data_IF_312509305935
#
_entry.id   IF_312509305935
#
_cell.length_a   1.000
_cell.length_b   1.000
_cell.length_c   1.000
_cell.angle_alpha   90.00
_cell.angle_beta   90.00
_cell.angle_gamma   90.00
#
_symmetry.space_group_name_H-M   'P 1'
#
loop_
_entity.id
_entity.type
_entity.pdbx_description
1 polymer ?
#
# COMPACT_ATOMS: atom_id res chain seq x y z
N UNK A 1 3.11 15.74 -16.36
CA UNK A 1 2.86 16.21 -14.73
C UNK A 1 3.29 14.59 -14.20
N UNK A 2 3.84 14.41 -12.73
CA UNK A 2 4.08 13.36 -12.23
C UNK A 2 2.58 12.71 -11.16
N UNK A 3 1.94 12.11 -11.43
CA UNK A 3 0.61 11.26 -10.68
C UNK A 3 1.20 10.36 -9.54
N UNK A 4 0.77 11.00 -7.86
CA UNK A 4 0.71 9.74 -7.58
C UNK A 4 0.40 8.93 -7.32
N UNK A 5 0.88 7.25 -7.46
CA UNK A 5 0.34 6.23 -7.82
C UNK A 5 -0.36 5.66 -6.51
N UNK A 6 -1.32 4.83 -6.62
CA UNK A 6 -1.84 4.11 -5.54
C UNK A 6 -1.60 2.16 -5.27
N UNK A 7 -1.34 1.75 -4.17
CA UNK A 7 -1.01 0.23 -4.47
C UNK A 7 -1.39 -0.77 -2.85
N UNK A 8 -1.42 -1.66 -3.66
CA UNK A 8 -1.16 -2.75 -2.18
C UNK A 8 0.43 -3.37 -2.28
N UNK A 9 1.07 -2.96 -1.72
CA UNK A 9 2.45 -3.91 -2.10
C UNK A 9 2.79 -5.19 -1.20
N UNK A 10 3.24 -6.34 -1.31
CA UNK A 10 3.37 -7.00 -0.90
C UNK A 10 4.69 -7.30 -0.83
N UNK A 11 5.30 -7.25 0.28
CA UNK A 11 7.02 -7.44 0.46
C UNK A 11 7.51 -9.05 0.03
N UNK A 12 8.79 -9.14 -1.12
CA UNK A 12 9.29 -10.69 -1.70
C UNK A 12 10.18 -10.67 -0.73
N UNK A 13 10.98 -9.39 -0.95
CA UNK A 13 12.42 -9.65 -0.35
C UNK A 13 12.82 -8.22 0.43
N UNK A 14 13.45 -8.10 1.38
CA UNK A 14 14.25 -6.90 1.76
C UNK A 14 15.62 -6.70 1.42
N UNK A 15 16.19 -5.32 0.78
CA UNK A 15 17.81 -5.09 0.73
C UNK A 15 18.10 -4.13 1.93
N UNK A 16 18.73 -4.93 2.66
CA UNK A 16 19.78 -3.88 3.77
C UNK A 16 19.78 -2.13 3.27
N UNK A 17 19.81 -1.71 3.46
CA UNK A 17 19.96 0.05 3.29
C UNK A 17 19.03 0.31 1.88
N UNK A 18 19.54 -0.22 1.31
CA UNK A 18 18.54 -0.49 -0.55
C UNK A 18 17.06 0.11 -0.84
N UNK A 19 16.51 -0.75 0.19
CA UNK A 19 14.86 -0.78 0.11
C UNK A 19 14.50 -2.17 -0.20
N UNK A 20 13.04 -2.38 -0.44
CA UNK A 20 12.55 -3.33 -0.38
C UNK A 20 11.60 -3.76 -1.62
N UNK A 21 11.95 -5.15 -2.16
CA UNK A 21 11.40 -5.68 -3.33
C UNK A 21 10.10 -5.93 -2.99
N UNK A 22 9.02 -5.59 -3.82
CA UNK A 22 7.40 -5.19 -3.68
C UNK A 22 6.99 -5.90 -4.86
N UNK A 23 5.54 -6.41 -5.08
CA UNK A 23 4.90 -7.09 -5.69
C UNK A 23 3.70 -5.96 -5.50
N UNK A 24 3.52 -5.08 -6.43
CA UNK A 24 1.71 -4.48 -6.36
C UNK A 24 0.74 -5.45 -6.51
N UNK A 25 0.01 -5.74 -6.00
CA UNK A 25 -0.81 -6.96 -5.89
C UNK A 25 -1.93 -6.49 -6.69
N UNK A 26 -1.84 -5.15 -6.59
CA UNK A 26 -3.62 -4.70 -7.65
C UNK A 26 -2.93 -4.19 -9.41
N UNK A 27 -1.52 -3.45 -9.12
CA UNK A 27 -0.88 -3.61 -10.44
C UNK A 27 -0.12 -4.60 -11.61
N UNK A 28 0.26 -5.69 -10.63
CA UNK A 28 0.60 -6.87 -11.04
C UNK A 28 1.82 -6.31 -11.85
N UNK A 29 2.89 -5.61 -10.78
CA UNK A 29 4.27 -4.96 -10.60
C UNK A 29 4.89 -5.16 -9.77
N UNK A 30 6.05 -5.73 -10.10
CA UNK A 30 7.17 -5.76 -9.46
C UNK A 30 8.30 -4.74 -9.29
N UNK A 31 8.47 -4.40 -8.51
CA UNK A 31 9.64 -2.92 -8.37
C UNK A 31 10.21 -3.06 -7.03
N UNK A 32 11.61 -2.07 -6.88
CA UNK A 32 11.90 -1.91 -5.88
C UNK A 32 11.42 -0.54 -4.95
N UNK A 33 11.28 -1.13 -4.11
CA UNK A 33 10.79 0.31 -3.01
C UNK A 33 11.91 1.01 -2.32
N UNK A 34 12.20 2.05 -2.98
CA UNK A 34 12.93 2.74 -1.95
C UNK A 34 12.69 3.64 -0.90
N UNK A 35 12.87 2.45 0.30
CA UNK A 35 11.94 2.80 2.00
C UNK A 35 13.18 2.53 2.75
N UNK A 36 14.38 2.99 3.05
CA UNK A 36 15.04 2.36 3.92
C UNK A 36 14.91 2.46 5.59
N UNK A 37 13.53 2.89 5.94
CA UNK A 37 12.91 1.86 7.55
C UNK A 37 12.66 0.91 7.14
N UNK A 38 11.87 0.66 5.96
CA UNK A 38 11.09 -0.41 5.28
C UNK A 38 12.14 -1.39 5.26
N UNK A 39 13.17 -1.47 4.98
CA UNK A 39 14.04 -1.92 4.29
C UNK A 39 14.53 -2.64 5.79
N UNK A 40 14.50 -2.32 6.86
CA UNK A 40 14.52 -2.70 8.22
C UNK A 40 13.82 -3.52 9.06
N UNK A 41 12.24 -2.83 8.29
CA UNK A 41 11.43 -3.53 9.35
C UNK A 41 10.50 -4.24 8.63
N UNK A 42 10.57 -4.25 7.14
CA UNK A 42 9.85 -5.08 6.53
C UNK A 42 10.33 -6.38 6.46
N UNK A 43 9.21 -7.28 6.29
CA UNK A 43 9.72 -8.98 6.41
C UNK A 43 8.76 -9.32 5.03
N UNK A 44 9.40 -10.60 4.82
CA UNK A 44 8.41 -11.47 3.15
C UNK A 44 7.23 -11.73 3.57
N UNK A 45 6.34 -10.96 2.77
CA UNK A 45 4.82 -11.58 3.07
C UNK A 45 4.21 -10.40 3.90
N UNK A 46 4.66 -9.34 4.16
CA UNK A 46 4.15 -7.90 4.78
C UNK A 46 2.91 -7.23 3.62
N UNK A 47 2.21 -6.93 3.79
CA UNK A 47 1.12 -6.13 2.82
C UNK A 47 1.18 -4.99 3.22
N UNK A 48 1.39 -3.48 2.42
CA UNK A 48 1.18 -2.35 2.65
C UNK A 48 0.24 -1.47 1.55
N UNK A 49 -0.63 -1.25 2.17
CA UNK A 49 -1.46 -0.44 0.96
C UNK A 49 -0.59 1.50 1.53
N UNK A 50 -0.50 1.86 0.43
CA UNK A 50 0.10 2.91 0.43
C UNK A 50 0.09 3.97 -1.00
N UNK A 51 0.41 5.63 -1.34
CA UNK A 51 0.93 5.95 -2.44
C UNK A 51 2.37 6.13 -2.76
N UNK A 52 2.57 5.62 -3.46
CA UNK A 52 4.02 6.11 -4.05
C UNK A 52 4.09 6.82 -5.42
N UNK A 53 5.20 7.10 -5.62
CA UNK A 53 5.59 7.96 -7.11
C UNK A 53 6.78 7.33 -7.71
N UNK A 54 6.53 7.03 -8.55
CA UNK A 54 7.34 6.29 -9.71
C UNK A 54 7.86 7.09 -10.43
N UNK A 55 9.50 7.27 -10.14
CA UNK A 55 10.56 8.32 -11.15
C UNK A 55 10.71 6.93 -11.77
N UNK A 56 11.40 7.65 -13.61
CA UNK A 56 12.45 7.13 -14.63
C UNK A 56 12.66 5.73 -14.15
N UNK A 57 13.52 5.92 -12.65
CA UNK A 57 14.99 5.01 -12.38
C UNK A 57 14.35 3.94 -10.91
N UNK A 58 13.41 4.91 -10.31
CA UNK A 58 12.82 4.49 -8.62
C UNK A 58 11.41 4.24 -8.67
N UNK A 59 11.06 3.76 -7.47
CA UNK A 59 9.75 4.02 -6.84
C UNK A 59 10.20 4.34 -5.06
N UNK A 60 9.17 5.54 -4.52
CA UNK A 60 9.52 5.80 -3.27
C UNK A 60 7.90 5.68 -2.50
N UNK A 61 7.84 5.17 -1.50
CA UNK A 61 6.51 5.97 -1.03
C UNK A 61 6.16 7.40 -0.57
N UNK A 62 5.35 7.91 -0.42
CA UNK A 62 4.97 8.99 -0.02
C UNK A 62 4.32 9.62 0.73
N UNK A 63 4.04 7.96 1.50
CA UNK A 63 3.12 8.26 3.07
C UNK A 63 3.37 7.17 3.57
N UNK A 64 2.93 6.95 4.87
CA UNK A 64 3.23 5.91 5.92
C UNK A 64 2.22 4.63 6.10
N UNK A 65 3.04 3.33 6.17
CA UNK A 65 2.64 2.14 5.82
C UNK A 65 1.45 2.47 7.21
N UNK A 66 0.34 1.66 6.83
CA UNK A 66 -0.76 1.25 7.58
C UNK A 66 -0.95 -0.70 7.62
N UNK A 67 -1.16 -0.70 8.72
CA UNK A 67 -1.36 -2.29 9.01
C UNK A 67 -2.44 -2.99 9.04
N UNK A 68 -2.70 -3.20 7.09
CA UNK A 68 -3.94 -3.41 6.88
C UNK A 68 -4.68 -4.85 7.85
N UNK A 69 -3.69 -5.61 8.00
CA UNK A 69 -3.79 -6.84 8.18
C UNK A 69 -4.53 -7.13 9.50
N UNK A 70 -4.58 -6.57 10.28
CA UNK A 70 -5.62 -5.88 11.51
C UNK A 70 -7.09 -5.25 11.34
N UNK A 71 -7.29 -5.15 9.92
CA UNK A 71 -8.70 -4.47 9.03
C UNK A 71 -8.92 -5.07 8.26
N UNK A 72 -8.58 -6.37 7.79
CA UNK A 72 -9.26 -6.91 7.12
C UNK A 72 -10.95 -7.01 6.37
N UNK A 73 -11.40 -7.19 7.50
CA UNK A 73 -13.14 -6.85 7.81
C UNK A 73 -13.30 -5.53 7.20
N UNK A 74 -12.36 -4.69 7.39
CA UNK A 74 -12.80 -3.21 6.56
C UNK A 74 -12.35 -3.25 5.39
N UNK A 75 -11.27 -3.73 4.71
CA UNK A 75 -11.16 -4.03 3.35
C UNK A 75 -12.17 -5.24 2.55
N UNK A 76 -12.84 -5.76 3.41
CA UNK A 76 -13.53 -6.39 2.59
C UNK A 76 -15.00 -5.65 2.36
N UNK A 77 -15.14 -4.91 3.28
CA UNK A 77 -16.19 -3.89 3.23
C UNK A 77 -16.35 -2.81 2.47
N UNK A 78 -15.06 -2.38 2.09
CA UNK A 78 -14.69 -1.44 1.26
C UNK A 78 -14.63 -2.31 -0.52
N UNK A 79 -14.59 -3.08 -0.40
CA UNK A 79 -13.65 -4.01 -2.04
C UNK A 79 -15.02 -4.01 -2.36
N UNK A 80 -16.21 -4.26 -1.32
CA UNK A 80 -18.02 -4.65 -1.93
C UNK A 80 -18.73 -3.23 -2.25
N UNK A 81 -17.91 -2.17 -1.04
CA UNK A 81 -18.84 -0.94 -1.60
C UNK A 81 -18.56 -0.01 -2.84
N UNK A 82 -17.18 -0.55 -3.50
CA UNK A 82 -16.27 0.17 -4.61
C UNK A 82 -16.71 -0.94 -5.65
N UNK A 83 -17.51 -2.18 -5.76
CA UNK A 83 -17.44 -2.94 -6.40
C UNK A 83 -16.06 -3.33 -7.30
N UNK A 84 -14.86 -3.47 -6.28
CA UNK A 84 -13.65 -4.11 -6.70
C UNK A 84 -13.72 -5.57 -7.49
N UNK A 85 -14.46 -6.16 -6.78
CA UNK A 85 -14.20 -7.71 -7.19
C UNK A 85 -14.76 -7.89 -8.75
N UNK A 86 -15.85 -7.15 -9.74
CA UNK A 86 -16.45 -7.26 -10.62
C UNK A 86 -15.50 -6.11 -11.50
N UNK A 87 -14.77 -4.85 -10.79
CA UNK A 87 -13.51 -4.32 -11.69
C UNK A 87 -12.54 -4.15 -11.11
N UNK A 88 -11.50 -4.18 -11.88
CA UNK A 88 -10.05 -4.31 -11.54
C UNK A 88 -10.25 -2.45 -10.87
N UNK A 89 -9.56 -1.75 -9.56
CA UNK A 89 -9.39 -0.86 -8.95
C UNK A 89 -9.16 0.39 -9.73
N UNK A 90 -8.26 0.26 -11.11
CA UNK A 90 -7.84 0.99 -11.27
C UNK A 90 -8.41 1.83 -12.73
N UNK A 91 -9.50 0.89 -13.42
CA UNK A 91 -10.64 1.09 -13.79
C UNK A 91 -11.57 2.11 -13.03
N UNK A 92 -11.73 2.05 -11.94
CA UNK A 92 -12.33 3.41 -11.13
C UNK A 92 -12.16 4.52 -11.39
N UNK A 93 -12.94 5.61 -11.53
CA UNK A 93 -12.48 6.83 -10.85
C UNK A 93 -11.60 7.61 -10.17
N UNK A 94 -10.69 7.95 -10.56
CA UNK A 94 -9.66 8.44 -9.99
C UNK A 94 -10.12 8.99 -8.19
N UNK A 95 -11.42 9.80 -8.49
CA UNK A 95 -11.64 10.02 -7.24
C UNK A 95 -12.62 9.52 -6.31
N UNK A 96 -13.05 8.25 -6.71
CA UNK A 96 -13.27 6.53 -6.14
C UNK A 96 -11.98 6.35 -5.55
N UNK A 97 -10.92 6.02 -6.29
CA UNK A 97 -9.70 5.44 -5.70
C UNK A 97 -9.31 5.88 -4.42
N UNK A 98 -9.24 7.30 -4.50
CA UNK A 98 -8.77 8.19 -3.80
C UNK A 98 -9.84 8.24 -2.24
N UNK A 99 -10.97 7.93 -2.69
CA UNK A 99 -12.04 8.11 -1.63
C UNK A 99 -11.97 6.18 -0.96
N UNK A 100 -11.48 5.05 -1.47
CA UNK A 100 -11.59 3.55 -0.86
C UNK A 100 -10.00 3.94 -0.10
N UNK A 101 -8.77 4.74 -0.53
CA UNK A 101 -7.45 4.72 -0.14
C UNK A 101 -8.18 5.40 1.15
N UNK A 102 -8.22 6.64 1.29
CA UNK A 102 -8.98 7.74 2.40
C UNK A 102 -9.67 6.87 3.74
N UNK A 103 -10.73 6.39 2.76
CA UNK A 103 -11.31 5.36 4.09
C UNK A 103 -10.83 4.73 4.43
N UNK A 104 -10.09 3.66 4.08
CA UNK A 104 -9.02 2.61 4.49
C UNK A 104 -8.11 3.02 5.61
N UNK A 105 -7.44 4.22 4.64
CA UNK A 105 -6.31 4.92 5.67
C UNK A 105 -7.12 5.38 7.15
N UNK A 106 -8.12 5.99 6.65
CA UNK A 106 -8.94 6.59 8.40
C UNK A 106 -9.21 5.87 9.06
N UNK A 107 -10.11 4.69 8.70
CA UNK A 107 -9.99 3.25 10.11
C UNK A 107 -9.21 3.06 10.10
N UNK A 108 -7.91 2.72 9.50
CA UNK A 108 -6.84 2.17 10.34
C UNK A 108 -6.33 3.04 11.39
N UNK A 109 -6.20 4.72 11.20
CA UNK A 109 -5.64 5.58 12.23
C UNK A 109 -7.23 5.49 13.30
N UNK A 110 -8.17 5.54 12.88
CA UNK A 110 -9.23 6.17 14.21
C UNK A 110 -9.15 4.52 15.01
N UNK A 111 -8.73 3.04 14.56
CA UNK A 111 -8.44 2.35 15.12
C UNK A 111 -7.48 1.92 15.82
N UNK A 112 -6.36 2.93 16.09
CA UNK A 112 -5.49 2.89 17.04
C UNK A 112 -4.15 2.47 16.16
N UNK A 113 -3.91 2.69 15.04
CA UNK A 113 -2.56 2.74 14.43
C UNK A 113 -2.09 4.07 15.18
N UNK A 114 -1.71 3.95 15.96
CA UNK A 114 -0.65 5.44 16.87
C UNK A 114 0.84 4.69 17.05
N UNK A 115 1.45 3.30 17.03
CA UNK A 115 2.36 2.48 16.74
C UNK A 115 2.69 1.72 16.68
N UNK A 116 3.44 1.31 14.99
CA UNK A 116 4.03 0.19 15.00
C UNK A 116 5.07 -0.44 16.26
N UNK A 117 4.73 -1.84 17.04
CA UNK A 117 5.27 -2.38 18.05
C UNK A 117 5.52 -4.00 17.37
N UNK A 118 6.07 -4.31 17.11
CA UNK A 118 6.50 -5.97 16.80
C UNK A 118 6.84 -6.27 17.98
N UNK A 119 6.54 -7.11 18.69
CA UNK A 119 7.33 -8.41 19.77
C UNK A 119 7.75 -9.54 18.86
#
# INVERSE_FOLDING_TARGET
MQEASYGVLSVLETLPFGGVYVEDRLNDKIFLLMDEGLSFSAKKGLIIATSYLTFSEFTMTTGAALPIIHHLDKLDELIDEFDIEYRPFFELPVKQQANFITQLTRHCLENGVKSYRFC
#
